data_IF_341891996620
#
_entry.id   IF_341891996620
#
_cell.length_a   1.000
_cell.length_b   1.000
_cell.length_c   1.000
_cell.angle_alpha   90.00
_cell.angle_beta   90.00
_cell.angle_gamma   90.00
#
_symmetry.space_group_name_H-M   'P 1'
#
loop_
_entity.id
_entity.type
_entity.pdbx_description
1 polymer ?
#
# COMPACT_ATOMS: atom_id res chain seq x y z
N UNK A 1 10.39 -33.80 -29.61
CA UNK A 1 9.90 -33.25 -27.94
C UNK A 1 8.82 -33.95 -27.64
N UNK A 2 9.24 -34.13 -26.37
CA UNK A 2 7.65 -34.50 -25.35
C UNK A 2 7.56 -33.56 -23.70
N UNK A 3 6.83 -33.20 -23.60
CA UNK A 3 6.47 -32.82 -21.78
C UNK A 3 5.40 -33.33 -21.33
N UNK A 4 5.70 -33.85 -19.77
CA UNK A 4 4.71 -34.35 -18.73
C UNK A 4 3.27 -33.72 -19.11
N UNK A 5 2.23 -33.99 -18.95
CA UNK A 5 0.94 -33.77 -18.36
C UNK A 5 1.06 -33.53 -17.22
N UNK A 6 0.51 -31.79 -16.44
CA UNK A 6 0.18 -31.84 -14.88
C UNK A 6 -0.54 -31.10 -14.69
N UNK A 7 -1.30 -31.69 -13.76
CA UNK A 7 -2.47 -30.66 -13.05
C UNK A 7 -1.90 -29.11 -12.82
N UNK A 8 -2.98 -28.36 -13.19
CA UNK A 8 -2.71 -27.06 -13.01
C UNK A 8 -4.12 -26.52 -13.05
N UNK A 9 -3.82 -25.16 -12.59
CA UNK A 9 -5.00 -23.98 -13.14
C UNK A 9 -4.37 -22.76 -13.75
N UNK A 10 -5.12 -22.78 -15.33
CA UNK A 10 -4.74 -21.41 -15.90
C UNK A 10 -5.57 -20.35 -16.00
N UNK A 11 -5.20 -19.37 -15.78
CA UNK A 11 -5.81 -17.77 -15.24
C UNK A 11 -6.06 -17.89 -14.08
N UNK A 12 -7.58 -16.90 -13.35
CA UNK A 12 -7.34 -16.33 -12.36
C UNK A 12 -5.92 -15.42 -11.86
N UNK A 13 -5.12 -15.33 -12.17
CA UNK A 13 -4.26 -14.35 -11.65
C UNK A 13 -4.25 -12.92 -12.80
N UNK A 14 -3.93 -11.82 -12.20
CA UNK A 14 -3.93 -10.92 -12.22
C UNK A 14 -3.14 -9.87 -11.84
N UNK A 15 -2.16 -9.65 -13.26
CA UNK A 15 -0.95 -9.18 -12.74
C UNK A 15 -1.10 -7.20 -12.98
N UNK A 16 -0.44 -6.60 -11.96
CA UNK A 16 -0.51 -5.20 -11.90
C UNK A 16 0.41 -4.52 -11.21
N UNK A 17 0.70 -3.00 -11.22
CA UNK A 17 1.80 -2.43 -11.04
C UNK A 17 1.01 -1.19 -10.47
N UNK A 18 1.93 -0.65 -9.78
CA UNK A 18 1.65 0.44 -8.69
C UNK A 18 2.93 0.97 -7.96
N UNK A 19 2.18 2.32 -7.21
CA UNK A 19 3.31 2.52 -5.70
C UNK A 19 2.86 2.63 -4.65
N UNK A 20 4.64 2.31 -3.88
CA UNK A 20 4.09 1.48 -2.44
C UNK A 20 3.82 2.87 -1.90
N UNK A 21 2.92 2.99 -0.84
CA UNK A 21 2.60 4.24 -0.22
C UNK A 21 2.89 3.74 1.68
N UNK A 22 3.38 4.50 2.54
CA UNK A 22 2.90 4.22 3.84
C UNK A 22 1.71 4.27 4.34
N UNK A 23 1.34 3.37 5.82
CA UNK A 23 -0.27 3.65 6.34
C UNK A 23 -0.46 5.09 6.12
N UNK A 24 0.62 6.13 6.97
CA UNK A 24 0.30 7.40 7.14
C UNK A 24 1.35 8.22 6.71
N UNK A 25 1.13 9.52 5.97
CA UNK A 25 2.16 10.59 5.73
C UNK A 25 1.47 11.35 6.33
N UNK A 26 2.45 12.32 6.85
CA UNK A 26 1.92 13.59 7.71
C UNK A 26 3.27 14.55 7.20
N UNK A 27 2.80 15.67 6.59
CA UNK A 27 3.84 17.12 6.40
C UNK A 27 3.51 18.06 7.20
N UNK A 28 4.99 18.32 8.12
CA UNK A 28 4.54 18.66 9.07
C UNK A 28 5.45 20.48 8.54
N UNK A 29 4.66 21.52 9.38
CA UNK A 29 4.73 22.66 8.87
C UNK A 29 5.12 23.55 9.94
N UNK A 30 5.78 24.43 10.18
CA UNK A 30 5.74 26.09 11.04
C UNK A 30 4.46 26.41 10.61
N UNK A 31 4.12 26.46 12.04
CA UNK A 31 2.83 27.64 12.00
C UNK A 31 3.20 28.90 12.64
N UNK A 32 4.48 29.10 12.38
CA UNK A 32 5.07 30.47 12.78
C UNK A 32 6.22 30.96 12.34
N UNK A 33 6.26 32.17 12.17
CA UNK A 33 8.13 32.20 11.75
C UNK A 33 8.80 32.59 12.78
N UNK A 34 9.94 32.05 12.79
CA UNK A 34 11.07 32.18 13.11
C UNK A 34 12.77 32.05 12.74
N UNK A 35 13.54 32.01 13.64
CA UNK A 35 14.98 31.63 13.20
C UNK A 35 15.22 30.46 13.87
N UNK A 36 15.49 29.14 13.28
CA UNK A 36 15.72 27.84 13.81
C UNK A 36 16.99 28.16 15.02
N UNK A 37 16.46 27.48 15.96
CA UNK A 37 17.27 27.46 17.00
C UNK A 37 18.42 26.54 17.14
N UNK A 38 17.45 24.84 17.30
CA UNK A 38 18.03 23.42 17.12
C UNK A 38 16.96 22.81 16.49
N UNK A 39 17.49 22.02 15.63
CA UNK A 39 17.39 20.78 14.61
C UNK A 39 17.81 20.03 15.07
N UNK A 40 16.53 18.33 15.91
CA UNK A 40 17.08 17.87 16.26
C UNK A 40 16.86 16.15 15.34
N UNK A 41 16.42 16.56 14.21
CA UNK A 41 16.18 15.15 13.63
C UNK A 41 17.14 15.06 12.18
N UNK A 42 17.59 14.33 11.86
CA UNK A 42 18.42 13.80 10.59
C UNK A 42 17.21 13.54 9.60
N UNK A 43 17.37 13.52 8.34
CA UNK A 43 17.13 12.79 7.44
C UNK A 43 17.18 11.09 7.53
N UNK A 44 16.11 10.47 7.59
CA UNK A 44 15.95 8.79 7.90
C UNK A 44 15.94 8.58 9.69
N UNK A 45 15.87 9.74 10.08
CA UNK A 45 15.94 9.05 11.58
C UNK A 45 13.93 8.81 11.75
N UNK A 46 14.09 7.88 12.81
CA UNK A 46 12.77 7.48 13.48
C UNK A 46 12.20 8.16 14.59
N UNK A 47 11.01 8.60 14.28
CA UNK A 47 10.37 9.75 15.42
C UNK A 47 9.20 8.95 15.92
N UNK A 48 8.77 9.73 17.56
CA UNK A 48 7.35 8.85 17.96
C UNK A 48 6.44 10.26 18.04
N UNK A 49 5.33 10.20 17.48
CA UNK A 49 4.08 11.15 17.75
C UNK A 49 4.80 11.98 19.16
N UNK A 50 4.81 13.63 19.27
CA UNK A 50 5.36 13.91 19.74
C UNK A 50 6.51 14.52 20.14
N UNK A 51 8.01 13.63 19.70
CA UNK A 51 9.03 14.29 19.56
C UNK A 51 9.19 15.03 18.68
N UNK A 52 10.01 16.27 19.21
CA UNK A 52 10.55 17.28 18.59
C UNK A 52 11.70 17.32 18.00
N UNK A 53 11.19 18.22 16.54
CA UNK A 53 11.74 18.19 14.98
C UNK A 53 12.77 19.43 15.29
N UNK A 54 12.11 20.67 15.47
CA UNK A 54 12.45 21.70 15.46
C UNK A 54 12.31 22.62 17.01
N UNK A 55 13.51 23.55 17.28
CA UNK A 55 13.15 24.41 18.62
C UNK A 55 13.41 25.93 17.65
N UNK A 56 12.39 26.80 17.78
CA UNK A 56 12.61 28.06 17.87
C UNK A 56 12.88 28.91 18.93
N UNK A 57 13.26 29.87 19.27
CA UNK A 57 14.06 30.79 20.23
C UNK A 57 12.80 31.39 20.68
N UNK A 58 12.46 30.76 22.40
CA UNK A 58 11.04 30.74 22.80
C UNK A 58 11.20 31.64 24.17
N UNK A 59 12.09 32.24 24.05
CA UNK A 59 12.37 33.61 25.39
C UNK A 59 10.83 34.45 26.01
N UNK A 60 10.54 35.11 24.92
CA UNK A 60 9.85 35.92 24.31
C UNK A 60 8.56 35.58 24.96
N UNK A 61 7.76 34.12 24.63
CA UNK A 61 6.53 33.44 24.53
C UNK A 61 6.56 33.02 26.19
N UNK A 62 7.68 32.12 26.67
CA UNK A 62 8.28 32.49 28.07
C UNK A 62 7.63 33.15 29.15
N UNK A 63 8.05 34.15 28.56
CA UNK A 63 8.06 35.67 29.67
C UNK A 63 6.50 36.01 29.79
N UNK A 64 5.68 36.12 28.13
CA UNK A 64 4.14 36.05 27.88
C UNK A 64 3.59 35.15 28.91
N UNK A 65 3.54 33.88 28.89
CA UNK A 65 2.81 32.95 29.65
C UNK A 65 3.33 33.28 30.67
N UNK A 66 4.10 33.24 31.97
CA UNK A 66 4.53 33.59 32.99
C UNK A 66 3.48 35.15 33.64
N UNK A 67 3.72 36.02 32.85
CA UNK A 67 2.92 37.28 33.37
C UNK A 67 1.19 37.25 32.69
N UNK A 68 1.01 36.13 32.38
CA UNK A 68 -0.45 35.65 32.06
C UNK A 68 -0.74 34.97 33.33
N UNK A 69 0.09 34.11 33.54
CA UNK A 69 -0.24 33.16 34.77
C UNK A 69 -0.23 33.88 35.62
N UNK A 70 0.54 35.13 36.47
CA UNK A 70 0.24 36.16 37.52
C UNK A 70 -0.79 36.84 37.01
N UNK A 71 -1.07 37.40 36.29
CA UNK A 71 -2.75 37.92 35.88
C UNK A 71 -3.72 36.95 36.34
N UNK A 72 -3.77 35.97 36.16
CA UNK A 72 -4.79 34.86 36.00
C UNK A 72 -4.84 34.66 37.89
N UNK A 73 -3.53 34.37 38.80
CA UNK A 73 -3.28 33.95 39.98
C UNK A 73 -3.98 35.38 40.57
N UNK A 74 -3.54 36.91 40.32
CA UNK A 74 -4.40 38.12 40.66
C UNK A 74 -6.05 38.08 40.89
N UNK A 75 -5.90 37.77 39.37
CA UNK A 75 -7.60 37.65 39.21
C UNK A 75 -8.42 36.18 40.20
N UNK A 76 -8.09 35.76 40.78
CA UNK A 76 -8.86 34.32 40.89
C UNK A 76 -8.44 34.78 42.59
N UNK A 77 -7.74 35.86 43.09
CA UNK A 77 -7.39 36.26 44.60
C UNK A 77 -8.51 37.47 44.51
N UNK A 78 -8.58 38.07 43.60
CA UNK A 78 -9.61 39.40 43.87
C UNK A 78 -10.63 38.99 43.69
N UNK A 79 -11.05 38.06 43.22
CA UNK A 79 -12.81 37.16 42.95
C UNK A 79 -12.78 36.21 44.22
N UNK A 80 -12.23 35.70 44.60
CA UNK A 80 -11.84 34.84 46.27
C UNK A 80 -12.47 35.97 47.51
N UNK A 81 -11.64 37.37 47.36
CA UNK A 81 -11.69 38.21 48.06
C UNK A 81 -13.23 38.62 48.07
N UNK A 82 -13.55 39.07 46.86
CA UNK A 82 -15.03 39.41 46.47
C UNK A 82 -16.29 39.13 46.99
N UNK A 83 -16.02 37.23 47.06
CA UNK A 83 -17.25 36.31 47.42
C UNK A 83 -17.28 36.51 48.79
N UNK A 84 -15.83 36.47 49.59
CA UNK A 84 -16.27 36.17 50.89
C UNK A 84 -16.68 37.88 51.46
N UNK A 85 -16.41 39.01 50.60
CA UNK A 85 -16.54 40.33 51.28
C UNK A 85 -18.36 40.25 50.83
N UNK A 86 -18.76 39.81 49.99
CA UNK A 86 -20.32 39.52 49.38
C UNK A 86 -20.45 38.86 50.12
N UNK A 87 -20.30 37.49 51.52
CA UNK A 87 -20.87 36.78 52.59
C UNK A 87 -21.17 37.36 53.60
N UNK A 88 -20.05 38.41 53.77
CA UNK A 88 -20.18 39.45 54.75
C UNK A 88 -21.05 40.57 54.02
N UNK A 89 -21.44 40.21 53.36
CA UNK A 89 -22.52 42.04 52.97
C UNK A 89 -22.06 42.92 52.39
N UNK A 90 -20.63 43.43 52.37
CA UNK A 90 -19.94 44.05 52.16
C UNK A 90 -19.81 44.27 50.72
N UNK A 91 -19.79 43.57 49.99
CA UNK A 91 -19.55 43.40 48.83
C UNK A 91 -20.79 43.37 48.16
N UNK A 92 -21.21 44.37 46.54
CA UNK A 92 -22.65 43.90 45.59
C UNK A 92 -21.90 42.55 44.70
N UNK A 93 -23.39 42.43 44.55
CA UNK A 93 -23.24 41.08 43.25
C UNK A 93 -23.04 41.24 42.12
N UNK A 94 -22.72 42.82 41.32
CA UNK A 94 -22.07 43.20 40.47
C UNK A 94 -20.55 43.65 40.39
N UNK A 95 -20.20 43.53 41.83
CA UNK A 95 -18.45 43.26 42.16
C UNK A 95 -18.10 41.79 41.69
N UNK A 96 -18.66 41.69 42.07
CA UNK A 96 -18.49 39.56 41.97
C UNK A 96 -18.56 39.14 40.62
N UNK A 97 -19.50 39.72 39.88
CA UNK A 97 -19.59 39.48 38.39
C UNK A 97 -18.99 39.82 37.61
N UNK A 98 -17.87 41.45 37.87
CA UNK A 98 -16.75 41.94 37.37
C UNK A 98 -15.51 41.60 37.71
N UNK A 99 -15.50 40.66 38.58
CA UNK A 99 -14.59 40.25 39.52
C UNK A 99 -14.30 38.45 38.77
N UNK A 100 -15.55 37.84 38.16
CA UNK A 100 -15.63 36.91 37.23
C UNK A 100 -15.08 36.52 35.87
N UNK A 101 -15.94 37.84 35.34
CA UNK A 101 -15.20 38.33 34.03
C UNK A 101 -14.07 38.52 33.80
N UNK A 102 -13.34 39.30 34.92
CA UNK A 102 -12.13 39.30 34.84
C UNK A 102 -11.13 38.44 34.94
N UNK A 103 -11.46 36.97 35.62
CA UNK A 103 -10.73 35.83 36.08
C UNK A 103 -10.37 35.31 34.45
N UNK A 104 -11.95 35.57 33.87
CA UNK A 104 -12.04 34.00 32.65
C UNK A 104 -11.30 35.25 31.36
N UNK A 105 -11.31 36.39 31.49
CA UNK A 105 -10.22 37.13 30.78
C UNK A 105 -9.04 36.55 30.64
N UNK A 106 -8.64 36.76 32.15
CA UNK A 106 -6.96 35.86 32.13
C UNK A 106 -6.91 34.78 31.87
N UNK A 107 -8.06 33.84 32.61
CA UNK A 107 -7.66 32.21 31.67
C UNK A 107 -7.60 32.38 30.19
N UNK A 108 -7.97 33.08 29.45
CA UNK A 108 -8.21 33.45 27.73
C UNK A 108 -6.61 33.87 27.34
N UNK A 109 -5.94 34.82 28.44
CA UNK A 109 -4.84 35.28 28.21
C UNK A 109 -3.59 34.18 28.24
N UNK A 110 -3.70 33.58 29.54
CA UNK A 110 -3.14 32.16 29.33
C UNK A 110 -3.14 31.04 28.29
N UNK A 111 -4.22 30.93 27.97
CA UNK A 111 -4.19 29.56 26.83
C UNK A 111 -3.60 30.17 25.60
N UNK A 112 -4.18 31.68 25.37
CA UNK A 112 -3.04 32.62 24.21
C UNK A 112 -1.79 32.54 24.49
N UNK A 113 -1.34 32.24 25.07
CA UNK A 113 -0.04 32.46 25.77
C UNK A 113 1.02 31.19 25.41
N UNK A 114 0.15 30.45 26.22
CA UNK A 114 0.56 29.26 26.15
C UNK A 114 0.29 28.44 24.42
N UNK A 115 -0.30 28.60 23.63
CA UNK A 115 -0.92 28.43 21.94
C UNK A 115 0.35 29.04 21.39
N UNK A 116 0.59 30.18 21.77
CA UNK A 116 1.94 30.74 20.80
C UNK A 116 3.16 30.55 21.59
N UNK A 117 3.57 29.84 22.92
CA UNK A 117 4.78 29.38 23.28
C UNK A 117 4.82 27.62 22.38
N UNK A 118 3.78 26.64 22.21
CA UNK A 118 3.93 25.74 21.88
C UNK A 118 3.81 25.72 20.43
N UNK A 119 3.89 26.88 19.78
CA UNK A 119 4.34 27.06 17.78
C UNK A 119 5.49 27.33 18.17
N UNK A 120 6.43 27.09 19.10
CA UNK A 120 7.76 27.49 19.36
C UNK A 120 8.31 25.97 19.04
N UNK A 121 7.51 25.27 19.31
CA UNK A 121 8.60 23.48 18.94
C UNK A 121 7.57 22.91 18.39
N UNK A 122 8.49 22.53 17.74
CA UNK A 122 7.56 22.12 16.16
C UNK A 122 8.09 20.51 16.20
N UNK A 123 6.76 19.43 16.24
CA UNK A 123 6.83 18.10 16.82
C UNK A 123 6.31 17.35 15.51
N UNK A 124 6.46 15.95 15.85
CA UNK A 124 6.56 15.38 14.99
C UNK A 124 4.55 14.71 15.29
N UNK A 125 3.52 14.77 13.85
CA UNK A 125 2.23 14.50 14.60
C UNK A 125 1.92 13.29 14.53
N UNK A 126 2.81 12.24 13.99
CA UNK A 126 2.26 10.60 13.81
C UNK A 126 3.68 10.07 14.01
N UNK A 127 3.95 9.10 15.00
CA UNK A 127 5.21 8.31 14.78
C UNK A 127 5.51 7.48 13.52
N UNK A 128 6.91 7.09 12.71
CA UNK A 128 7.42 6.96 11.46
C UNK A 128 8.89 7.52 11.47
N UNK A 129 9.06 7.33 10.09
CA UNK A 129 10.53 7.44 9.96
C UNK A 129 10.74 9.22 8.51
N UNK A 130 11.59 10.20 9.21
CA UNK A 130 11.66 11.31 8.54
C UNK A 130 11.52 10.86 7.17
N UNK A 131 10.88 11.01 6.39
CA UNK A 131 11.05 10.76 4.78
C UNK A 131 12.07 12.04 3.97
N UNK A 132 11.53 13.35 5.03
CA UNK A 132 12.19 14.55 4.03
C UNK A 132 12.35 15.51 5.09
N UNK A 133 13.40 16.66 4.81
CA UNK A 133 13.76 17.61 5.77
C UNK A 133 13.38 18.94 4.80
N UNK A 134 12.77 19.61 5.02
CA UNK A 134 12.36 21.08 4.45
C UNK A 134 13.76 21.80 4.12
N UNK A 135 13.82 22.22 2.76
CA UNK A 135 14.59 22.99 2.03
C UNK A 135 15.28 24.03 2.94
N UNK A 136 16.45 24.48 3.33
CA UNK A 136 17.15 25.35 4.38
C UNK A 136 16.34 25.33 5.76
N UNK A 137 16.36 23.77 6.33
CA UNK A 137 16.31 23.83 7.92
C UNK A 137 17.35 23.53 8.05
N UNK A 138 17.60 24.14 9.03
CA UNK A 138 19.53 24.68 9.23
C UNK A 138 19.47 25.34 10.24
N UNK A 139 20.33 25.39 11.43
CA UNK A 139 19.95 25.78 12.59
C UNK A 139 20.71 27.36 11.88
N UNK A 140 20.25 28.31 12.45
CA UNK A 140 20.22 29.58 11.98
C UNK A 140 19.38 30.37 11.10
N UNK A 141 18.63 29.68 10.12
CA UNK A 141 18.53 30.10 8.99
C UNK A 141 17.05 30.38 9.43
N UNK A 142 15.93 31.01 8.64
CA UNK A 142 14.82 31.33 9.15
C UNK A 142 13.89 31.07 8.29
N UNK A 143 12.65 30.47 9.17
CA UNK A 143 11.34 29.74 8.99
C UNK A 143 10.29 30.60 8.78
N UNK A 144 9.46 30.49 7.70
CA UNK A 144 8.23 31.30 7.93
C UNK A 144 7.33 30.49 8.14
N UNK A 145 6.12 30.76 8.26
CA UNK A 145 4.92 30.08 8.54
C UNK A 145 3.84 29.85 7.29
N UNK A 146 4.00 28.30 7.29
CA UNK A 146 3.70 27.52 6.66
C UNK A 146 4.32 26.77 5.47
N UNK A 147 5.49 26.71 5.60
CA UNK A 147 6.59 25.95 5.25
C UNK A 147 6.90 24.82 5.75
N UNK A 148 6.85 23.89 5.03
CA UNK A 148 7.45 22.49 5.23
C UNK A 148 9.03 22.42 6.19
N UNK A 149 8.37 21.78 7.28
CA UNK A 149 9.73 21.49 7.84
C UNK A 149 9.93 20.18 8.14
N UNK A 150 9.00 19.18 8.26
CA UNK A 150 9.29 18.02 7.82
C UNK A 150 8.53 16.92 7.02
N UNK A 151 9.00 15.81 6.38
CA UNK A 151 7.91 14.94 6.14
C UNK A 151 8.16 13.81 7.30
N UNK A 152 7.10 12.92 7.84
CA UNK A 152 7.06 11.73 8.33
C UNK A 152 6.34 10.98 7.71
N UNK A 153 6.72 9.73 7.07
CA UNK A 153 6.08 8.40 7.06
C UNK A 153 5.97 7.30 7.73
N UNK A 154 4.73 6.80 7.75
CA UNK A 154 4.66 5.56 8.78
C UNK A 154 4.74 4.34 8.06
N UNK A 155 5.94 3.71 7.70
CA UNK A 155 5.71 2.31 7.14
C UNK A 155 5.91 0.79 7.90
N UNK A 156 4.66 0.93 9.16
CA UNK A 156 4.26 -0.06 9.86
C UNK A 156 3.76 -1.17 8.97
N UNK A 157 2.46 -0.56 8.51
CA UNK A 157 1.81 -1.04 7.38
C UNK A 157 1.95 -0.51 5.76
N UNK A 158 1.88 -1.29 5.22
CA UNK A 158 2.61 -0.93 3.33
C UNK A 158 1.35 -0.91 2.63
N UNK A 159 1.17 -0.07 1.82
CA UNK A 159 0.03 -0.27 0.88
C UNK A 159 0.69 -0.10 -0.42
N UNK A 160 0.33 -0.83 -1.31
CA UNK A 160 0.54 -0.75 -3.03
C UNK A 160 -0.94 -0.05 -3.82
N UNK A 161 -0.47 1.08 -4.11
CA UNK A 161 -1.52 1.34 -4.99
C UNK A 161 -1.24 0.99 -6.48
N UNK A 162 -2.31 0.26 -7.32
CA UNK A 162 -1.52 -0.28 -8.47
C UNK A 162 -3.24 -0.31 -9.09
N UNK A 163 -2.72 -0.07 -10.64
CA UNK A 163 -3.61 0.20 -11.50
C UNK A 163 -3.71 -1.20 -12.38
N UNK A 164 -5.23 -1.38 -12.64
CA UNK A 164 -5.77 -2.60 -13.06
C UNK A 164 -6.57 -2.21 -14.64
N UNK A 165 -6.55 -3.08 -15.09
CA UNK A 165 -7.22 -2.80 -16.57
C UNK A 165 -8.84 -2.57 -15.96
N UNK A 166 -9.64 -2.62 -17.38
CA UNK A 166 -11.25 -3.06 -17.10
C UNK A 166 -11.35 -4.57 -16.99
N UNK A 167 -10.53 -5.32 -17.86
CA UNK A 167 -11.02 -6.50 -17.96
C UNK A 167 -10.53 -7.62 -16.76
N UNK A 168 -9.26 -6.82 -15.86
CA UNK A 168 -8.67 -7.63 -14.95
C UNK A 168 -9.39 -7.35 -13.53
N UNK A 169 -10.40 -6.03 -13.48
CA UNK A 169 -10.98 -5.21 -12.29
C UNK A 169 -12.08 -6.33 -12.09
N UNK A 170 -13.22 -7.14 -12.99
CA UNK A 170 -14.36 -7.00 -12.64
C UNK A 170 -13.91 -8.72 -11.51
N UNK A 171 -12.73 -9.85 -11.60
CA UNK A 171 -12.50 -10.66 -11.05
C UNK A 171 -12.09 -10.67 -9.81
N UNK A 172 -11.53 -9.00 -9.40
CA UNK A 172 -10.60 -8.79 -8.20
C UNK A 172 -11.48 -8.28 -7.02
N UNK A 173 -11.95 -8.53 -5.59
CA UNK A 173 -13.04 -8.55 -4.45
C UNK A 173 -11.78 -7.91 -3.65
N UNK A 174 -12.31 -7.28 -2.64
CA UNK A 174 -11.49 -7.40 -0.86
C UNK A 174 -11.67 -8.39 -0.78
N UNK A 175 -10.06 -8.67 0.04
CA UNK A 175 -9.83 -9.79 1.25
C UNK A 175 -9.17 -10.97 -0.01
N UNK A 176 -8.83 -10.89 -0.95
CA UNK A 176 -8.33 -12.22 -2.13
C UNK A 176 -6.85 -11.76 -1.47
N UNK A 177 -6.02 -13.18 -1.73
CA UNK A 177 -5.00 -13.08 -1.90
C UNK A 177 -3.80 -12.52 -3.02
N UNK A 178 -2.90 -11.68 -2.61
CA UNK A 178 -2.09 -11.41 -3.19
C UNK A 178 -0.43 -11.58 -3.01
N UNK A 179 0.50 -11.42 -3.97
CA UNK A 179 1.57 -11.33 -3.82
C UNK A 179 2.27 -10.01 -4.13
N UNK A 180 3.11 -9.44 -3.34
CA UNK A 180 3.58 -8.06 -4.06
C UNK A 180 5.17 -8.83 -4.41
N UNK A 181 6.31 -8.55 -5.38
CA UNK A 181 7.29 -8.56 -5.98
C UNK A 181 7.90 -6.78 -5.83
N UNK A 182 8.85 -6.98 -4.92
CA UNK A 182 9.95 -5.48 -5.52
C UNK A 182 10.68 -5.79 -5.60
N UNK A 183 11.65 -4.87 -7.17
CA UNK A 183 12.62 -4.76 -7.60
C UNK A 183 13.80 -4.88 -6.11
N UNK A 184 15.04 -5.64 -6.77
CA UNK A 184 15.81 -5.97 -5.56
C UNK A 184 15.41 -6.47 -3.77
N UNK A 185 14.29 -6.70 -4.11
CA UNK A 185 14.07 -7.74 -3.05
C UNK A 185 13.72 -9.17 -3.32
N UNK A 186 14.79 -10.16 -2.90
CA UNK A 186 14.16 -11.61 -3.34
C UNK A 186 13.20 -11.73 -3.21
N UNK A 187 12.71 -11.13 -1.67
CA UNK A 187 11.30 -12.29 -0.81
C UNK A 187 10.50 -11.61 -1.52
N UNK A 188 9.23 -12.72 -1.71
CA UNK A 188 7.74 -12.96 -2.51
C UNK A 188 7.19 -12.24 -1.11
N UNK A 189 6.35 -10.99 -1.04
CA UNK A 189 5.62 -10.70 -0.01
C UNK A 189 4.17 -11.22 -0.12
N UNK A 190 3.44 -12.14 0.68
CA UNK A 190 2.19 -11.89 1.16
C UNK A 190 1.11 -10.93 1.30
N UNK A 191 0.93 -10.37 0.17
CA UNK A 191 -0.53 -9.30 0.74
C UNK A 191 -2.13 -9.78 0.66
N UNK A 192 -2.51 -8.28 0.86
CA UNK A 192 -4.49 -8.60 0.72
C UNK A 192 -4.49 -7.28 0.30
N UNK A 193 -5.81 -7.83 -0.70
CA UNK A 193 -6.76 -6.72 -1.38
C UNK A 193 -7.11 -6.07 -0.31
N UNK A 194 -6.63 -4.70 -0.05
CA UNK A 194 -7.73 -3.99 0.87
C UNK A 194 -8.81 -3.14 0.40
N UNK A 195 -8.95 -3.00 -0.83
CA UNK A 195 -9.52 -2.02 -1.48
C UNK A 195 -9.67 -2.08 -2.94
N UNK A 196 -11.33 -2.19 -3.92
CA UNK A 196 -10.91 -1.92 -5.25
C UNK A 196 -11.92 -0.36 -5.21
N UNK A 197 -11.46 0.36 -6.14
CA UNK A 197 -11.85 1.89 -6.63
C UNK A 197 -13.20 1.26 -6.93
N UNK A 198 -14.17 2.20 -7.38
CA UNK A 198 -15.31 2.36 -8.38
C UNK A 198 -15.32 2.78 -9.58
N UNK A 199 -14.23 3.83 -8.97
CA UNK A 199 -14.20 4.57 -10.55
C UNK A 199 -13.00 4.38 -11.50
N UNK A 200 -13.32 4.73 -12.94
CA UNK A 200 -11.80 4.58 -13.72
C UNK A 200 -11.28 5.88 -13.42
N UNK A 201 -10.22 6.09 -13.65
CA UNK A 201 -9.38 7.10 -14.19
C UNK A 201 -9.21 7.75 -15.31
N UNK A 202 -9.80 8.76 -15.64
CA UNK A 202 -10.07 9.41 -16.29
C UNK A 202 -9.24 9.54 -17.79
N UNK A 203 -8.27 9.40 -17.83
CA UNK A 203 -6.81 9.48 -18.13
C UNK A 203 -6.62 8.00 -18.71
N UNK A 204 -6.20 7.37 -18.07
CA UNK A 204 -6.26 5.87 -18.75
C UNK A 204 -7.00 4.64 -18.36
N UNK A 205 -8.22 5.08 -17.88
CA UNK A 205 -9.37 4.38 -18.02
C UNK A 205 -8.83 3.05 -17.23
N UNK A 206 -8.23 2.71 -16.26
CA UNK A 206 -7.82 1.98 -15.54
C UNK A 206 -8.58 1.90 -13.89
N UNK A 207 -8.73 1.22 -13.54
CA UNK A 207 -8.94 1.41 -11.90
C UNK A 207 -8.07 0.87 -10.92
N UNK A 208 -7.79 1.34 -9.95
CA UNK A 208 -7.14 1.41 -8.64
C UNK A 208 -7.39 0.30 -7.80
N UNK A 209 -6.57 -0.42 -7.35
CA UNK A 209 -6.40 -1.51 -6.62
C UNK A 209 -5.56 -1.28 -5.59
N UNK A 210 -5.73 -1.02 -3.90
CA UNK A 210 -5.24 -1.16 -3.03
C UNK A 210 -4.82 -2.33 -2.59
N UNK A 211 -3.42 -2.69 -2.37
CA UNK A 211 -3.12 -4.01 -1.65
C UNK A 211 -2.50 -3.89 -0.84
N UNK A 212 -2.41 -4.55 0.84
CA UNK A 212 -1.85 -4.28 2.12
C UNK A 212 -1.21 -5.23 2.53
N UNK A 213 0.11 -5.12 3.33
CA UNK A 213 0.75 -5.74 3.82
C UNK A 213 1.34 -4.82 5.22
N UNK A 214 1.83 -6.26 6.52
CA UNK A 214 2.21 -5.74 6.82
C UNK A 214 4.18 -5.39 6.99
N UNK A 215 4.62 -4.63 7.27
CA UNK A 215 5.83 -4.41 6.83
C UNK A 215 6.98 -5.39 7.37
N UNK A 216 7.53 -6.34 6.81
CA UNK A 216 8.22 -7.07 7.32
C UNK A 216 9.92 -7.79 5.68
N UNK A 217 10.30 -8.57 6.41
CA UNK A 217 11.23 -9.21 5.14
C UNK A 217 11.86 -7.51 4.23
N UNK A 218 11.69 -7.02 3.84
CA UNK A 218 12.34 -5.92 3.08
C UNK A 218 12.04 -4.41 3.56
N UNK A 219 11.71 -4.32 5.05
CA UNK A 219 11.38 -3.16 5.46
C UNK A 219 12.48 -2.08 5.45
N UNK A 220 14.08 -2.26 5.69
CA UNK A 220 14.99 -1.36 5.11
C UNK A 220 15.00 -0.65 3.84
N UNK A 221 14.77 -1.41 2.90
CA UNK A 221 14.48 -1.47 1.59
C UNK A 221 13.02 -0.47 1.17
N UNK A 222 12.47 -0.56 1.85
CA UNK A 222 10.99 -0.47 1.75
C UNK A 222 11.03 1.66 1.36
N UNK A 223 10.69 2.22 0.62
CA UNK A 223 10.35 3.37 0.54
C UNK A 223 9.15 3.95 0.21
N UNK A 224 8.58 4.92 0.44
CA UNK A 224 7.19 5.77 -0.20
C UNK A 224 7.31 6.30 -1.40
N UNK A 225 6.73 5.58 -2.40
CA UNK A 225 7.15 6.01 -3.86
C UNK A 225 7.62 5.09 -4.90
N UNK A 226 8.13 3.76 -3.79
CA UNK A 226 9.04 3.06 -5.08
C UNK A 226 7.88 1.86 -5.75
N UNK A 227 8.11 1.53 -7.27
CA UNK A 227 7.17 0.80 -7.82
C UNK A 227 7.35 -0.60 -7.04
N UNK A 228 6.14 -1.16 -7.32
CA UNK A 228 6.02 -2.65 -7.00
C UNK A 228 5.12 -3.08 -8.21
N UNK A 229 4.93 -4.36 -8.35
CA UNK A 229 4.43 -5.81 -8.80
C UNK A 229 3.41 -6.16 -8.13
N UNK A 230 2.21 -6.25 -8.23
CA UNK A 230 1.78 -7.17 -7.67
C UNK A 230 0.95 -8.33 -8.48
N UNK A 231 0.17 -9.48 -7.70
CA UNK A 231 -0.07 -10.50 -8.63
C UNK A 231 -1.60 -10.87 -7.20
N UNK A 232 -2.50 -10.51 -8.02
CA UNK A 232 -3.69 -11.01 -7.29
C UNK A 232 -4.82 -12.38 -7.82
N UNK A 233 -4.94 -13.42 -7.04
CA UNK A 233 -5.44 -14.89 -7.12
C UNK A 233 -6.90 -14.72 -6.68
N UNK A 234 -7.42 -14.63 -8.18
CA UNK A 234 -9.16 -14.02 -8.24
C UNK A 234 -9.77 -15.49 -8.20
N UNK A 235 -8.83 -16.56 -7.95
CA UNK A 235 -9.53 -17.92 -7.65
C UNK A 235 -10.44 -18.24 -9.14
N UNK A 236 -10.53 -17.30 -9.92
CA UNK A 236 -11.37 -17.39 -11.78
C UNK A 236 -10.90 -18.10 -12.47
N UNK A 237 -9.69 -18.87 -12.47
CA UNK A 237 -9.12 -19.74 -13.32
C UNK A 237 -9.49 -21.26 -13.78
N UNK A 238 -9.48 -21.56 -14.78
CA UNK A 238 -9.76 -23.13 -15.24
C UNK A 238 -9.08 -24.05 -14.64
N UNK A 239 -9.24 -24.80 -13.86
CA UNK A 239 -8.62 -26.22 -13.51
C UNK A 239 -8.56 -27.59 -15.02
N UNK A 240 -7.32 -27.89 -14.80
CA UNK A 240 -7.41 -29.03 -15.69
C UNK A 240 -6.05 -29.53 -16.02
N UNK A 241 -5.62 -30.29 -17.25
CA UNK A 241 -4.22 -30.51 -16.84
C UNK A 241 -3.83 -29.81 -18.32
N UNK A 242 -2.54 -28.88 -17.83
CA UNK A 242 -1.76 -28.24 -18.67
C UNK A 242 -1.27 -28.74 -19.76
N UNK A 243 -0.95 -28.04 -21.01
CA UNK A 243 -0.19 -28.50 -22.07
C UNK A 243 0.17 -27.40 -22.89
N UNK A 244 0.95 -27.36 -23.53
CA UNK A 244 2.22 -26.28 -24.60
C UNK A 244 0.62 -25.97 -25.50
N UNK A 245 0.11 -24.89 -26.17
CA UNK A 245 -0.04 -24.87 -26.93
C UNK A 245 0.18 -25.59 -28.26
N UNK A 246 1.45 -25.55 -28.27
CA UNK A 246 2.52 -26.06 -29.48
C UNK A 246 2.17 -27.72 -29.29
N UNK A 247 1.33 -28.44 -28.83
CA UNK A 247 1.50 -29.73 -28.75
C UNK A 247 -0.14 -29.81 -28.80
N UNK A 248 -1.09 -29.33 -29.34
CA UNK A 248 -2.50 -29.19 -30.20
C UNK A 248 -2.65 -29.02 -31.41
N UNK A 249 -2.86 -30.06 -31.74
CA UNK A 249 -3.60 -30.28 -33.41
C UNK A 249 -4.79 -29.82 -34.13
N UNK A 250 -4.87 -28.80 -34.50
CA UNK A 250 -6.23 -28.48 -34.93
C UNK A 250 -6.73 -29.53 -35.76
N UNK A 251 -7.33 -29.70 -35.07
CA UNK A 251 -8.33 -31.21 -36.35
C UNK A 251 -9.28 -30.82 -37.01
N UNK A 252 -9.58 -31.35 -38.32
CA UNK A 252 -10.43 -31.04 -39.13
C UNK A 252 -12.02 -31.12 -38.22
N UNK A 253 -12.83 -30.01 -37.34
CA UNK A 253 -13.91 -30.52 -36.73
C UNK A 253 -14.04 -29.18 -35.85
N UNK A 254 -12.57 -28.22 -35.66
CA UNK A 254 -12.84 -27.60 -34.70
C UNK A 254 -13.68 -26.28 -34.69
N UNK A 255 -15.07 -26.91 -33.83
CA UNK A 255 -16.35 -25.57 -33.48
C UNK A 255 -15.00 -24.42 -32.79
N UNK A 256 -15.36 -23.21 -33.55
CA UNK A 256 -14.92 -21.74 -32.80
C UNK A 256 -14.68 -21.64 -31.30
N UNK A 257 -13.50 -21.43 -31.04
CA UNK A 257 -12.97 -20.79 -30.22
C UNK A 257 -14.45 -20.69 -29.11
N UNK A 258 -14.31 -20.82 -27.89
CA UNK A 258 -15.18 -21.41 -27.19
C UNK A 258 -14.69 -22.28 -25.78
N UNK A 259 -15.05 -22.21 -24.62
CA UNK A 259 -15.76 -23.54 -24.01
C UNK A 259 -16.38 -24.38 -24.50
N UNK A 260 -15.50 -25.96 -24.83
CA UNK A 260 -15.65 -27.16 -25.60
C UNK A 260 -15.17 -27.25 -26.93
N UNK A 261 -14.24 -26.27 -26.89
CA UNK A 261 -13.42 -27.21 -28.17
C UNK A 261 -12.82 -28.32 -28.54
N UNK A 262 -12.93 -28.78 -29.11
CA UNK A 262 -12.24 -30.47 -29.30
C UNK A 262 -11.16 -30.17 -30.25
N UNK A 263 -10.28 -30.65 -29.85
CA UNK A 263 -8.49 -30.88 -30.40
C UNK A 263 -8.11 -32.47 -30.52
N UNK A 264 -6.82 -32.26 -31.13
CA UNK A 264 -6.24 -33.85 -31.22
C UNK A 264 -4.56 -33.61 -30.49
N UNK A 265 -4.35 -34.58 -29.47
CA UNK A 265 -2.58 -34.42 -29.51
C UNK A 265 -2.27 -35.82 -29.44
N UNK A 266 -1.05 -35.85 -29.13
CA UNK A 266 -0.51 -37.28 -29.43
C UNK A 266 0.38 -37.47 -28.04
N UNK A 267 -0.24 -38.57 -27.69
CA UNK A 267 -0.20 -39.23 -26.71
C UNK A 267 1.26 -40.24 -26.63
N UNK A 268 2.39 -40.17 -26.05
CA UNK A 268 3.56 -41.14 -26.16
C UNK A 268 3.26 -42.68 -25.61
N UNK A 269 2.38 -43.86 -25.62
CA UNK A 269 2.40 -44.50 -25.19
C UNK A 269 2.99 -46.26 -25.93
N UNK A 270 3.90 -46.69 -25.17
CA UNK A 270 4.76 -47.92 -25.59
C UNK A 270 5.85 -47.34 -26.72
N UNK A 271 6.58 -46.55 -26.47
CA UNK A 271 7.48 -45.65 -27.25
C UNK A 271 6.59 -45.55 -28.87
N UNK A 272 5.10 -45.14 -29.21
CA UNK A 272 5.03 -44.99 -30.21
C UNK A 272 3.90 -43.59 -29.73
N UNK A 273 3.96 -42.70 -30.85
CA UNK A 273 2.57 -41.79 -30.75
C UNK A 273 1.69 -42.32 -31.07
N UNK A 274 -0.06 -42.19 -30.26
CA UNK A 274 -1.24 -41.71 -30.45
C UNK A 274 -2.25 -40.85 -30.41
N UNK A 275 -2.69 -40.69 -31.07
CA UNK A 275 -3.61 -39.42 -31.63
C UNK A 275 -4.67 -39.85 -30.57
N UNK A 276 -4.98 -38.36 -29.60
CA UNK A 276 -6.13 -38.62 -28.77
C UNK A 276 -6.90 -37.81 -28.78
N UNK A 277 -8.22 -37.31 -28.62
CA UNK A 277 -9.36 -36.33 -28.71
C UNK A 277 -9.10 -35.60 -27.73
N UNK A 278 -8.68 -34.92 -27.09
CA UNK A 278 -9.28 -34.08 -26.13
C UNK A 278 -9.92 -33.07 -25.82
N UNK A 279 -10.88 -32.28 -24.79
CA UNK A 279 -11.59 -30.98 -24.82
C UNK A 279 -10.66 -29.78 -23.98
N UNK A 280 -10.96 -29.10 -24.86
CA UNK A 280 -10.07 -28.00 -24.16
C UNK A 280 -10.55 -27.12 -23.70
N UNK A 281 -10.57 -26.90 -22.18
CA UNK A 281 -11.56 -25.82 -21.44
C UNK A 281 -11.23 -24.43 -21.44
N UNK A 282 -9.76 -23.61 -21.55
CA UNK A 282 -9.45 -22.63 -21.60
C UNK A 282 -7.88 -22.35 -22.64
N UNK A 283 -7.78 -21.44 -22.71
CA UNK A 283 -6.49 -20.95 -23.52
C UNK A 283 -5.94 -19.65 -23.55
N UNK A 284 -4.53 -19.63 -22.87
CA UNK A 284 -4.08 -18.68 -22.80
C UNK A 284 -2.61 -18.50 -22.88
N UNK A 285 -2.59 -17.92 -23.89
CA UNK A 285 -1.26 -17.71 -24.48
C UNK A 285 -0.41 -18.64 -25.47
N UNK A 286 0.93 -19.27 -24.53
CA UNK A 286 1.18 -20.19 -24.97
C UNK A 286 1.09 -21.70 -24.53
N UNK A 287 -0.06 -21.52 -23.20
CA UNK A 287 -0.66 -22.41 -22.67
C UNK A 287 -2.07 -22.95 -22.86
N UNK A 288 -2.41 -24.26 -22.54
CA UNK A 288 -4.06 -24.49 -22.90
C UNK A 288 -4.37 -25.78 -21.71
N UNK A 289 -5.18 -25.44 -21.14
CA UNK A 289 -5.99 -26.37 -20.20
C UNK A 289 -6.95 -27.49 -20.97
N UNK A 290 -6.63 -28.11 -20.63
CA UNK A 290 -7.52 -29.72 -20.89
C UNK A 290 -8.29 -30.23 -19.95
N UNK A 291 -9.93 -30.48 -20.04
CA UNK A 291 -10.52 -30.75 -19.15
C UNK A 291 -10.72 -32.28 -19.21
N UNK A 292 -11.06 -33.24 -20.60
CA UNK A 292 -11.28 -34.02 -20.08
C UNK A 292 -10.00 -34.45 -21.68
N UNK A 293 -9.61 -35.57 -22.10
CA UNK A 293 -9.15 -36.55 -22.53
C UNK A 293 -7.13 -37.22 -22.47
N UNK A 294 -6.66 -36.27 -21.01
CA UNK A 294 -5.79 -36.22 -20.46
C UNK A 294 -5.98 -37.36 -19.54
N UNK A 295 -4.78 -37.45 -18.87
CA UNK A 295 -4.15 -37.97 -17.13
C UNK A 295 -3.13 -37.40 -17.35
N UNK A 296 -2.63 -36.92 -15.50
CA UNK A 296 -1.98 -36.47 -15.42
C UNK A 296 -0.41 -37.43 -15.24
N UNK A 297 0.46 -37.14 -15.52
CA UNK A 297 1.72 -37.76 -15.91
C UNK A 297 2.07 -38.49 -17.94
N UNK A 298 0.90 -38.21 -18.05
CA UNK A 298 1.24 -38.87 -19.52
C UNK A 298 2.41 -37.65 -20.46
N UNK A 299 2.97 -38.52 -21.24
CA UNK A 299 3.54 -37.88 -22.24
C UNK A 299 3.59 -37.20 -23.16
N UNK A 300 3.66 -36.09 -23.53
CA UNK A 300 2.78 -35.36 -24.95
C UNK A 300 4.01 -34.93 -25.83
N UNK A 301 3.54 -35.21 -27.02
CA UNK A 301 4.37 -34.50 -28.02
C UNK A 301 4.28 -32.99 -28.17
N UNK A 302 5.63 -32.22 -28.08
CA UNK A 302 4.92 -31.06 -28.36
C UNK A 302 5.80 -30.09 -29.94
N UNK A 303 6.81 -31.01 -30.00
CA UNK A 303 7.40 -31.10 -31.63
C UNK A 303 6.86 -31.67 -32.21
N UNK A 304 7.43 -31.40 -33.93
CA UNK A 304 7.02 -32.37 -35.28
C UNK A 304 5.73 -32.47 -35.03
N UNK A 305 4.69 -32.26 -34.11
CA UNK A 305 3.65 -32.53 -34.02
C UNK A 305 2.74 -32.77 -35.79
N UNK A 306 3.03 -31.97 -36.38
CA UNK A 306 2.25 -31.59 -38.18
C UNK A 306 2.66 -33.05 -38.97
N UNK A 307 3.83 -33.85 -38.55
CA UNK A 307 4.59 -34.75 -39.33
C UNK A 307 4.16 -35.96 -39.17
N UNK A 308 3.67 -36.39 -37.68
CA UNK A 308 3.45 -37.62 -37.07
C UNK A 308 2.27 -38.08 -37.28
N UNK A 309 2.12 -39.61 -37.35
CA UNK A 309 0.48 -40.39 -37.48
C UNK A 309 0.37 -40.67 -36.25
N UNK A 310 -1.04 -41.50 -36.62
CA UNK A 310 -1.07 -42.47 -35.10
C UNK A 310 -0.18 -43.74 -35.32
N UNK A 311 0.49 -44.08 -34.46
CA UNK A 311 0.95 -45.23 -34.78
C UNK A 311 2.87 -44.91 -34.70
N UNK A 312 3.32 -43.60 -35.14
CA UNK A 312 4.47 -44.07 -35.43
C UNK A 312 5.72 -43.86 -34.10
N UNK A 313 6.10 -44.84 -34.65
CA UNK A 313 7.44 -44.81 -33.74
C UNK A 313 8.06 -43.80 -33.18
N UNK A 314 8.05 -43.17 -31.41
CA UNK A 314 8.52 -41.87 -31.37
C UNK A 314 10.09 -42.32 -30.13
N UNK A 315 11.12 -42.29 -30.60
CA UNK A 315 12.10 -41.65 -29.15
C UNK A 315 12.00 -40.19 -28.84
N UNK A 316 10.79 -40.46 -27.65
CA UNK A 316 10.69 -39.20 -26.81
C UNK A 316 11.72 -38.48 -26.20
N UNK A 317 12.20 -37.54 -25.92
CA UNK A 317 13.24 -36.87 -24.81
C UNK A 317 12.45 -36.14 -24.07
N UNK A 318 12.16 -36.38 -23.41
CA UNK A 318 11.11 -35.80 -22.09
C UNK A 318 12.25 -34.22 -21.89
N UNK A 319 11.89 -32.86 -21.93
CA UNK A 319 12.84 -31.83 -21.84
C UNK A 319 12.75 -31.28 -20.32
N UNK A 320 10.94 -31.17 -19.91
CA UNK A 320 10.41 -30.31 -19.10
C UNK A 320 9.00 -31.05 -18.94
N UNK A 321 8.76 -30.57 -17.11
CA UNK A 321 7.26 -30.22 -17.02
C UNK A 321 6.55 -29.34 -17.37
N UNK A 322 5.24 -29.11 -18.25
CA UNK A 322 4.29 -28.71 -18.69
C UNK A 322 4.48 -27.18 -18.25
N UNK A 323 5.05 -27.22 -17.03
CA UNK A 323 4.63 -25.86 -16.20
C UNK A 323 6.36 -24.77 -16.17
N UNK A 324 7.08 -25.42 -16.83
CA UNK A 324 8.65 -24.97 -16.79
C UNK A 324 8.79 -24.33 -18.61
N UNK A 325 7.82 -24.46 -19.36
CA UNK A 325 8.22 -24.16 -20.63
C UNK A 325 7.46 -22.80 -20.60
N UNK A 326 8.04 -21.71 -21.08
CA UNK A 326 7.85 -20.31 -21.37
C UNK A 326 7.48 -20.29 -22.56
#
# INVERSE_FOLDING_TARGET
>A
EAVEAVEGRLGGEVSMSGRIRGESEAQVISETQGRVEVVRVDLGDEVQSGDVLVELPSRREQLALEQAEANLESARRELDSGETRRERGSASGAEVSRARAALHGAEQQVVSAQDQLDTRTITAPISGRVAALGPDIDEGTIVAAGVEVARIVDMSRVRLNASVGRRGITDITRGLPATVRIRNCEQVIEARVEAVGSRADEGTGSFTVAIEWENGGCSDMLRSGLSARATVDTGAGTSGILVPAAAIRSGVGATTAGAGETAEVFVISDGRARVREVQIADRLGPRVVVSEGLEPGEQIVVSGVSRLRDGDAVEGTVIATSEEVE
#
